data_IF_995388849742
#
_entry.id   IF_995388849742
#
_cell.length_a   1.000
_cell.length_b   1.000
_cell.length_c   1.000
_cell.angle_alpha   90.00
_cell.angle_beta   90.00
_cell.angle_gamma   90.00
#
_symmetry.space_group_name_H-M   'P 1'
#
loop_
_entity.id
_entity.type
_entity.pdbx_description
1 polymer ?
#
# COMPACT_ATOMS: atom_id res chain seq x y z
N UNK A 1 -0.34 23.21 48.50
CA UNK A 1 0.58 22.24 47.98
C UNK A 1 0.47 21.03 47.17
N UNK A 2 -1.41 21.00 47.43
CA UNK A 2 -2.17 19.63 46.39
C UNK A 2 -2.35 20.20 45.65
N UNK A 3 -2.86 21.38 45.18
CA UNK A 3 -3.25 21.83 43.83
C UNK A 3 -2.68 21.97 42.70
N UNK A 4 -0.88 22.51 42.78
CA UNK A 4 -0.46 22.25 42.06
C UNK A 4 -0.16 21.01 41.58
N UNK A 5 -0.18 20.03 42.19
CA UNK A 5 -0.11 18.72 41.55
C UNK A 5 -1.06 18.45 41.16
N UNK A 6 -2.25 18.89 41.05
CA UNK A 6 -4.14 18.26 40.32
C UNK A 6 -3.62 19.16 39.02
N UNK A 7 -2.83 20.02 38.82
CA UNK A 7 -2.50 20.88 37.20
C UNK A 7 -2.23 19.95 36.61
N UNK A 8 -0.68 19.31 37.02
CA UNK A 8 0.38 18.95 36.17
C UNK A 8 -0.47 17.23 35.85
N UNK A 9 -1.01 16.75 36.25
CA UNK A 9 -1.86 15.49 36.54
C UNK A 9 -2.84 16.02 35.39
N UNK A 10 -3.21 16.91 35.14
CA UNK A 10 -4.25 17.27 34.16
C UNK A 10 -3.69 17.90 32.89
N UNK A 11 -2.39 18.20 32.54
CA UNK A 11 -1.50 18.28 31.23
C UNK A 11 -1.02 17.82 30.81
N UNK A 12 -1.20 16.11 31.83
CA UNK A 12 -0.12 15.17 31.06
C UNK A 12 -1.32 14.44 30.38
N UNK A 13 -3.03 14.00 31.01
CA UNK A 13 -3.56 14.00 30.51
C UNK A 13 -4.63 14.62 28.88
N UNK A 14 -4.12 15.89 28.74
CA UNK A 14 -4.54 16.52 27.60
C UNK A 14 -3.80 16.92 26.69
N UNK A 15 -2.29 16.58 27.10
CA UNK A 15 -1.49 16.27 25.98
C UNK A 15 -2.57 15.02 24.57
N UNK A 16 -2.68 15.72 23.73
CA UNK A 16 -3.06 14.14 23.08
C UNK A 16 -1.47 13.57 22.76
N UNK A 17 -1.46 12.45 23.63
CA UNK A 17 -0.44 11.41 22.85
C UNK A 17 0.02 11.49 21.62
N UNK A 18 1.22 12.09 21.46
CA UNK A 18 1.83 12.46 20.70
C UNK A 18 1.78 11.20 19.15
N UNK A 19 0.78 11.44 19.03
CA UNK A 19 0.74 10.49 17.61
C UNK A 19 2.08 10.23 17.02
N UNK A 20 2.78 9.67 17.29
CA UNK A 20 3.99 9.39 16.93
C UNK A 20 3.45 8.61 15.18
N UNK A 21 3.81 10.09 14.55
CA UNK A 21 3.58 10.27 13.97
C UNK A 21 4.36 8.73 12.82
N UNK A 22 4.07 7.73 12.23
CA UNK A 22 4.32 6.63 11.38
C UNK A 22 5.22 7.16 10.43
N UNK A 23 6.31 7.18 10.78
CA UNK A 23 7.22 7.39 9.81
C UNK A 23 7.26 6.21 8.68
N UNK A 24 7.34 6.97 7.46
CA UNK A 24 7.20 6.21 6.11
C UNK A 24 7.79 6.30 5.52
N UNK A 25 9.45 6.97 5.33
CA UNK A 25 9.63 7.90 4.57
C UNK A 25 10.63 7.08 3.57
N UNK A 26 11.11 5.71 4.00
CA UNK A 26 11.21 5.06 2.84
C UNK A 26 10.76 4.52 1.85
N UNK A 27 9.22 4.38 2.18
CA UNK A 27 8.28 4.11 1.38
C UNK A 27 8.11 5.29 0.41
N UNK A 28 7.71 6.58 1.05
CA UNK A 28 7.83 7.84 0.43
C UNK A 28 8.63 7.94 -0.73
N UNK A 29 9.81 7.42 -0.61
CA UNK A 29 11.00 7.73 -1.57
C UNK A 29 11.46 7.03 -2.79
N UNK A 30 10.31 5.66 -2.20
CA UNK A 30 10.24 4.31 -3.53
C UNK A 30 9.21 4.79 -4.26
N UNK A 31 8.17 5.91 -4.11
CA UNK A 31 6.56 6.26 -4.47
C UNK A 31 7.31 7.31 -5.68
N UNK A 32 8.10 8.03 -4.81
CA UNK A 32 9.03 9.31 -5.95
C UNK A 32 9.41 8.77 -6.73
N UNK A 33 10.06 7.60 -6.65
CA UNK A 33 11.16 6.96 -7.87
C UNK A 33 10.23 6.50 -8.60
N UNK A 34 9.16 5.48 -8.42
CA UNK A 34 8.65 4.58 -9.43
C UNK A 34 7.19 5.56 -9.82
N UNK A 35 6.60 7.19 -9.10
CA UNK A 35 6.16 7.91 -10.15
C UNK A 35 6.70 8.53 -11.01
N UNK A 36 8.35 8.89 -10.78
CA UNK A 36 9.16 9.47 -11.97
C UNK A 36 9.58 8.27 -13.26
N UNK A 37 9.68 7.03 -12.94
CA UNK A 37 9.60 5.76 -14.01
C UNK A 37 8.39 5.63 -14.70
N UNK A 38 7.06 5.69 -13.99
CA UNK A 38 5.56 5.71 -14.49
C UNK A 38 5.30 6.86 -15.37
N UNK A 39 5.97 7.89 -15.16
CA UNK A 39 5.59 9.34 -15.52
C UNK A 39 7.22 9.26 -17.45
N UNK A 40 7.84 8.65 -17.21
CA UNK A 40 8.79 9.13 -18.52
C UNK A 40 8.14 8.46 -19.27
N UNK A 41 9.43 9.10 -20.26
CA UNK A 41 8.85 8.74 -22.03
C UNK A 41 8.36 7.37 -22.32
N UNK A 42 9.47 6.78 -22.08
CA UNK A 42 9.43 5.48 -21.95
C UNK A 42 8.67 4.61 -21.61
N UNK A 43 8.02 4.70 -20.22
CA UNK A 43 6.82 4.60 -19.44
C UNK A 43 5.55 5.16 -19.79
N UNK A 44 5.51 6.24 -20.08
CA UNK A 44 4.15 6.03 -21.00
C UNK A 44 4.18 5.81 -22.36
N UNK A 45 5.09 5.13 -23.30
CA UNK A 45 5.10 4.63 -24.29
C UNK A 45 5.06 3.28 -24.23
N UNK A 46 5.44 2.45 -23.34
CA UNK A 46 5.39 1.46 -22.91
C UNK A 46 3.63 1.08 -23.10
N UNK A 47 2.86 1.84 -22.89
CA UNK A 47 1.34 1.64 -23.29
C UNK A 47 1.22 0.15 -22.12
N UNK A 48 1.51 -0.50 -20.86
CA UNK A 48 1.20 -1.64 -20.12
C UNK A 48 1.60 -1.15 -19.06
N UNK A 49 1.24 0.36 -18.80
CA UNK A 49 0.67 0.41 -17.39
C UNK A 49 -0.69 0.43 -17.61
N UNK A 50 -1.08 -1.31 -17.20
CA UNK A 50 -1.92 -1.96 -17.32
C UNK A 50 -2.85 -1.41 -16.13
N UNK A 51 -3.92 -0.44 -16.77
CA UNK A 51 -4.84 -0.27 -15.75
C UNK A 51 -5.22 -1.82 -15.07
N UNK A 52 -5.45 -1.47 -13.68
CA UNK A 52 -5.47 -2.85 -12.71
C UNK A 52 -6.67 -3.48 -13.31
N UNK A 53 -7.38 -3.23 -13.82
CA UNK A 53 -8.47 -3.94 -14.77
C UNK A 53 -8.52 -4.94 -15.47
N UNK A 54 -7.16 -4.29 -16.35
CA UNK A 54 -6.41 -4.87 -17.91
C UNK A 54 -5.92 -5.82 -17.12
N UNK A 55 -5.17 -5.70 -16.32
CA UNK A 55 -4.13 -6.58 -15.75
C UNK A 55 -4.71 -7.32 -15.12
N UNK A 56 -5.81 -7.70 -14.38
CA UNK A 56 -7.12 -8.75 -13.78
C UNK A 56 -7.54 -9.23 -14.85
N UNK A 57 -8.23 -8.69 -15.58
CA UNK A 57 -8.51 -9.16 -16.93
C UNK A 57 -7.84 -10.22 -17.39
N UNK A 58 -6.35 -10.34 -17.90
CA UNK A 58 -5.92 -10.65 -18.22
C UNK A 58 -5.05 -12.10 -17.29
N UNK A 59 -5.30 -11.63 -16.19
CA UNK A 59 -4.95 -12.73 -15.26
C UNK A 59 -6.46 -13.95 -15.27
N UNK A 60 -7.51 -13.17 -15.32
CA UNK A 60 -9.02 -13.93 -15.68
C UNK A 60 -8.62 -15.04 -17.03
N UNK A 61 -7.81 -14.43 -18.21
CA UNK A 61 -7.62 -14.98 -18.95
C UNK A 61 -6.35 -15.62 -19.15
N UNK A 62 -5.83 -16.52 -17.93
CA UNK A 62 -4.89 -17.00 -17.93
C UNK A 62 -3.38 -16.81 -17.98
N UNK A 63 -3.40 -15.03 -18.43
CA UNK A 63 -2.00 -14.83 -18.02
C UNK A 63 -1.53 -15.12 -16.93
N UNK A 64 -0.26 -15.51 -16.69
CA UNK A 64 0.64 -15.68 -15.55
C UNK A 64 1.45 -15.21 -15.10
N UNK A 65 1.91 -13.84 -16.12
CA UNK A 65 2.48 -12.80 -15.80
C UNK A 65 2.46 -11.48 -15.39
N UNK A 66 0.72 -11.56 -15.65
CA UNK A 66 0.42 -10.53 -14.79
C UNK A 66 0.47 -10.23 -13.33
N UNK A 67 0.35 -9.02 -12.61
CA UNK A 67 0.77 -8.66 -11.59
C UNK A 67 -0.05 -9.27 -10.80
N UNK A 68 -1.55 -9.56 -10.77
CA UNK A 68 -2.64 -10.19 -10.21
C UNK A 68 -2.09 -12.20 -9.63
N UNK A 69 -1.54 -12.51 -10.57
CA UNK A 69 -0.73 -13.43 -10.80
C UNK A 69 0.14 -13.57 -10.10
N UNK A 70 1.19 -12.96 -9.93
CA UNK A 70 2.23 -12.66 -9.26
C UNK A 70 1.59 -12.82 -7.46
N UNK A 71 0.69 -11.89 -7.35
CA UNK A 71 -0.34 -11.19 -5.93
C UNK A 71 -0.28 -12.75 -5.63
N UNK A 72 -1.50 -13.64 -6.77
CA UNK A 72 -1.25 -15.25 -5.91
C UNK A 72 -0.62 -16.30 -6.23
N UNK A 73 0.58 -15.98 -6.19
CA UNK A 73 1.78 -16.97 -6.78
C UNK A 73 2.35 -16.46 -4.72
N UNK A 74 2.41 -15.18 -4.52
CA UNK A 74 3.13 -14.90 -3.09
C UNK A 74 1.88 -14.98 -1.85
N UNK A 75 0.58 -15.16 -2.35
CA UNK A 75 -0.11 -15.72 -1.60
C UNK A 75 -0.18 -17.52 -1.18
N UNK A 76 0.53 -18.09 -2.17
CA UNK A 76 0.81 -19.43 -1.82
C UNK A 76 2.16 -19.48 -1.12
N UNK A 77 2.83 -18.52 -1.30
CA UNK A 77 4.25 -18.87 -0.44
C UNK A 77 3.55 -18.31 1.20
N UNK A 78 2.75 -17.61 1.69
CA UNK A 78 2.88 -17.69 2.45
C UNK A 78 1.59 -17.66 3.04
N UNK A 79 0.95 -19.27 2.89
CA UNK A 79 -0.13 -19.41 2.94
C UNK A 79 -0.09 -19.92 4.53
N UNK A 80 0.84 -20.24 4.90
CA UNK A 80 1.07 -21.00 6.43
C UNK A 80 2.48 -20.12 6.81
N UNK A 81 1.94 -18.93 7.53
CA UNK A 81 3.23 -18.22 7.84
C UNK A 81 3.61 -18.42 9.45
N UNK A 82 4.69 -19.72 9.20
CA UNK A 82 5.40 -20.34 10.60
C UNK A 82 6.40 -19.26 11.60
N UNK A 83 6.90 -18.06 10.92
CA UNK A 83 7.81 -17.00 11.33
C UNK A 83 6.93 -15.59 11.65
N UNK A 84 7.75 -14.97 12.23
CA UNK A 84 6.78 -13.91 12.71
C UNK A 84 6.94 -12.54 11.08
N UNK A 85 8.41 -12.63 10.45
CA UNK A 85 8.36 -12.10 9.08
C UNK A 85 7.56 -12.68 7.96
N UNK A 86 6.93 -13.92 8.14
CA UNK A 86 6.01 -14.32 7.37
C UNK A 86 5.04 -13.72 7.50
N UNK A 87 4.54 -13.79 8.89
CA UNK A 87 3.32 -13.31 9.45
C UNK A 87 3.13 -12.12 8.41
N UNK A 88 4.28 -11.05 9.23
CA UNK A 88 4.26 -9.91 8.27
C UNK A 88 4.23 -9.57 6.90
N UNK A 89 4.70 -10.46 6.28
CA UNK A 89 4.56 -10.72 4.92
C UNK A 89 2.71 -10.86 4.41
N UNK A 90 2.54 -11.99 5.15
CA UNK A 90 0.86 -12.18 5.13
C UNK A 90 -0.10 -11.20 4.87
N UNK A 91 0.26 -10.52 5.91
CA UNK A 91 -0.80 -9.33 6.61
C UNK A 91 -0.16 -8.41 5.61
N UNK A 92 0.91 -7.67 4.97
CA UNK A 92 1.11 -6.88 3.90
C UNK A 92 0.91 -7.08 2.40
N UNK A 93 0.83 -8.64 2.15
CA UNK A 93 0.37 -9.09 1.43
C UNK A 93 -1.22 -8.86 0.73
N UNK A 94 -2.02 -9.40 2.07
CA UNK A 94 -3.44 -9.40 1.85
C UNK A 94 -4.11 -7.61 1.84
N UNK A 95 -3.31 -6.76 2.34
CA UNK A 95 -3.49 -5.34 1.96
C UNK A 95 -3.42 -4.86 0.49
N UNK A 96 -2.59 -5.41 0.11
CA UNK A 96 -1.84 -5.24 -1.26
C UNK A 96 -3.13 -5.61 -2.31
N UNK A 97 -3.89 -7.41 -2.23
CA UNK A 97 -4.30 -7.63 -2.70
C UNK A 97 -5.97 -7.28 -2.39
N UNK A 98 -6.21 -6.58 -1.58
CA UNK A 98 -7.38 -6.03 -1.43
C UNK A 98 -7.44 -4.94 -1.99
N UNK A 99 -6.59 -3.74 -2.10
CA UNK A 99 -6.09 -2.66 -2.63
C UNK A 99 -6.06 -2.41 -4.26
N UNK A 100 -5.05 -3.59 -4.63
CA UNK A 100 -5.18 -3.94 -5.83
C UNK A 100 -6.81 -4.39 -6.52
N UNK A 101 -7.21 -5.50 -5.61
CA UNK A 101 -9.00 -5.41 -6.43
C UNK A 101 -9.37 -4.47 -6.35
N UNK A 102 -9.66 -3.63 -5.12
CA UNK A 102 -10.57 -2.42 -5.54
C UNK A 102 -10.66 -1.83 -6.78
N UNK A 103 -9.42 -1.33 -6.84
CA UNK A 103 -8.43 -0.41 -8.68
C UNK A 103 -9.16 -1.55 -9.57
N UNK A 104 -9.27 -2.50 -9.44
CA UNK A 104 -8.90 -3.34 -10.92
C UNK A 104 -10.74 -3.71 -11.30
N UNK A 105 -11.83 -3.50 -9.97
CA UNK A 105 -12.82 -3.51 -9.87
C UNK A 105 -13.84 -2.48 -9.53
N UNK A 106 -13.12 -1.37 -9.46
CA UNK A 106 -13.98 -0.33 -9.34
C UNK A 106 -14.57 0.08 -10.62
N UNK A 107 -15.92 0.72 -10.90
CA UNK A 107 -16.19 1.19 -11.85
C UNK A 107 -15.73 2.34 -13.08
N UNK A 108 -14.88 2.11 -13.65
CA UNK A 108 -14.06 2.56 -14.94
C UNK A 108 -15.14 4.57 -15.16
N UNK A 109 -16.25 4.59 -15.52
CA UNK A 109 -17.15 6.04 -15.26
C UNK A 109 -16.65 6.60 -14.05
N UNK A 110 -16.62 5.96 -12.89
CA UNK A 110 -16.18 6.28 -11.78
C UNK A 110 -14.79 6.87 -11.08
N UNK A 111 -13.99 6.44 -11.81
CA UNK A 111 -12.35 6.17 -11.11
C UNK A 111 -11.94 7.64 -11.21
N UNK A 112 -12.65 8.62 -11.75
CA UNK A 112 -11.70 9.86 -12.38
C UNK A 112 -12.71 11.00 -11.73
N UNK A 113 -13.48 10.34 -10.15
CA UNK A 113 -14.32 11.70 -9.58
C UNK A 113 -13.36 11.91 -8.34
N UNK A 114 -13.33 13.03 -8.24
CA UNK A 114 -12.93 13.11 -6.54
C UNK A 114 -13.85 11.93 -5.27
N UNK A 115 -14.40 11.87 -5.92
CA UNK A 115 -15.14 10.79 -4.59
C UNK A 115 -13.86 9.51 -4.27
N UNK A 116 -13.53 8.96 -5.84
CA UNK A 116 -12.67 7.79 -6.05
C UNK A 116 -11.22 8.18 -5.37
N UNK A 117 -11.04 9.64 -5.69
CA UNK A 117 -9.38 9.97 -4.83
C UNK A 117 -9.46 9.69 -3.43
N UNK A 118 -10.49 10.39 -3.07
CA UNK A 118 -10.78 10.32 -1.45
C UNK A 118 -10.68 8.67 -0.99
N UNK A 119 -11.51 7.91 -1.57
CA UNK A 119 -11.40 6.48 -0.45
C UNK A 119 -10.75 5.94 -1.26
N UNK A 120 -9.88 6.26 -2.34
CA UNK A 120 -8.28 5.91 -2.60
C UNK A 120 -7.37 6.15 -2.12
N UNK A 121 -6.89 6.86 -1.46
CA UNK A 121 -6.01 7.70 -0.26
C UNK A 121 -6.57 7.63 0.96
N UNK A 122 -8.12 6.89 0.90
CA UNK A 122 -8.19 6.36 2.94
C UNK A 122 -7.81 4.65 2.32
N UNK A 123 -7.55 4.22 1.92
CA UNK A 123 -7.10 2.43 1.47
C UNK A 123 -5.85 2.64 1.39
N UNK A 124 -5.13 3.19 0.99
CA UNK A 124 -3.56 3.18 1.01
C UNK A 124 -2.91 2.84 1.51
N UNK A 125 -2.07 2.22 1.47
CA UNK A 125 -1.22 1.28 2.03
C UNK A 125 0.23 2.21 2.91
N UNK A 126 0.01 2.57 4.64
CA UNK A 126 0.96 3.22 4.94
C UNK A 126 2.04 1.62 5.82
N UNK A 127 3.04 1.85 5.13
CA UNK A 127 4.07 0.58 5.88
C UNK A 127 4.67 1.59 6.93
N UNK A 128 4.74 1.11 8.33
CA UNK A 128 5.74 2.14 9.43
C UNK A 128 7.69 1.69 8.74
N UNK A 129 8.50 2.36 8.93
CA UNK A 129 9.90 2.08 8.55
C UNK A 129 10.40 1.01 9.47
N UNK A 130 9.99 0.49 9.93
CA UNK A 130 9.93 -0.47 11.30
C UNK A 130 9.81 -1.77 10.35
N UNK A 131 8.69 -1.62 9.59
CA UNK A 131 8.86 -2.60 9.17
C UNK A 131 8.74 -2.88 7.55
N UNK A 132 8.86 -1.95 7.04
CA UNK A 132 9.60 -1.83 5.92
C UNK A 132 10.72 -2.50 5.18
N UNK A 133 12.10 -2.60 6.41
CA UNK A 133 12.92 -3.06 6.66
C UNK A 133 13.32 -4.58 6.42
N UNK A 134 11.60 -5.26 6.72
CA UNK A 134 11.57 -6.66 7.31
C UNK A 134 10.48 -7.49 6.08
N UNK A 135 10.08 -6.29 5.43
CA UNK A 135 9.31 -6.80 4.50
C UNK A 135 10.08 -7.52 3.07
N UNK A 136 9.20 -8.50 2.58
CA UNK A 136 10.15 -8.75 1.25
C UNK A 136 10.02 -8.16 0.29
N UNK A 137 10.75 -8.04 -0.24
CA UNK A 137 11.07 -6.61 -1.97
C UNK A 137 10.10 -7.15 -2.55
N UNK A 138 9.47 -8.12 -3.37
CA UNK A 138 8.96 -7.95 -3.61
C UNK A 138 7.27 -7.59 -2.85
N UNK A 139 6.70 -7.35 -1.89
CA UNK A 139 6.24 -7.05 -1.67
C UNK A 139 5.55 -5.40 -1.29
N UNK A 140 7.17 -5.30 -0.81
CA UNK A 140 7.41 -3.71 -0.82
C UNK A 140 7.03 -3.14 -2.58
N UNK A 141 7.99 -3.58 -3.38
CA UNK A 141 7.75 -3.31 -4.88
C UNK A 141 6.41 -3.45 -5.07
N UNK A 142 5.25 -4.69 -4.72
CA UNK A 142 4.08 -4.53 -4.90
C UNK A 142 3.45 -3.20 -4.53
N UNK A 143 3.27 -3.00 -2.95
CA UNK A 143 2.55 -2.19 -2.42
C UNK A 143 2.95 -0.79 -2.96
N UNK A 144 4.24 -0.21 -3.14
CA UNK A 144 4.59 1.12 -3.86
C UNK A 144 3.83 1.23 -5.18
N UNK A 145 3.97 0.02 -6.02
CA UNK A 145 3.28 0.48 -7.54
C UNK A 145 1.58 0.81 -7.06
N UNK A 146 1.00 -0.60 -6.21
CA UNK A 146 -0.33 -0.26 -6.17
C UNK A 146 -1.02 1.27 -5.86
N UNK A 147 -0.12 1.62 -4.64
CA UNK A 147 -0.18 3.21 -4.08
C UNK A 147 -0.02 4.38 -4.89
N UNK A 148 0.83 4.01 -5.91
CA UNK A 148 1.38 5.33 -6.80
C UNK A 148 0.14 5.01 -8.17
N UNK A 149 -0.53 4.68 -8.20
CA UNK A 149 -1.76 4.76 -9.56
C UNK A 149 -2.20 5.66 -9.65
N UNK A 150 -2.33 6.49 -10.73
CA UNK A 150 -3.31 7.53 -10.91
C UNK A 150 -3.30 7.60 -12.23
#
# INVERSE_FOLDING_TARGET
MKKIFTIMVILCLTLPAFCAEVKNERQKKDEVLLRGIINSDTGRLSKHQTSFREDYYLYKHNDKNSIFAQIVSLEKEYKKPETPEEKLNAEYLAKAKDLYLYLAEYPTDKAVSIKFVEEFNSKRIIIPDSDYDKLDDDIVMLIVLINVYK
#
